data_IF_430126663683
#
_entry.id   IF_430126663683
#
_cell.length_a   1.000
_cell.length_b   1.000
_cell.length_c   1.000
_cell.angle_alpha   90.00
_cell.angle_beta   90.00
_cell.angle_gamma   90.00
#
_symmetry.space_group_name_H-M   'P 1'
#
loop_
_entity.id
_entity.type
_entity.pdbx_description
1 polymer ?
#
# COMPACT_ATOMS: atom_id res chain seq x y z
N UNK A 1 13.47 22.31 5.63
CA UNK A 1 13.67 21.48 4.16
C UNK A 1 13.41 19.97 4.37
N UNK A 2 13.53 19.16 5.48
CA UNK A 2 13.10 17.81 5.74
C UNK A 2 11.92 17.61 5.68
N UNK A 3 10.88 18.46 6.55
CA UNK A 3 9.50 18.48 6.98
C UNK A 3 8.91 18.36 5.50
N UNK A 4 9.24 19.47 4.74
CA UNK A 4 8.80 19.79 3.33
C UNK A 4 8.83 18.04 2.49
N UNK A 5 9.85 17.70 2.55
CA UNK A 5 10.16 16.54 1.82
C UNK A 5 9.44 15.29 2.73
N UNK A 6 9.25 15.31 4.09
CA UNK A 6 8.40 14.26 4.41
C UNK A 6 6.98 14.63 4.60
N UNK A 7 6.15 15.48 4.60
CA UNK A 7 5.53 16.10 4.06
C UNK A 7 4.66 15.49 2.57
N UNK A 8 6.19 15.74 1.72
CA UNK A 8 5.27 15.15 0.00
C UNK A 8 5.83 13.48 0.07
N UNK A 9 6.11 12.96 0.69
CA UNK A 9 6.27 11.98 0.95
C UNK A 9 4.82 11.26 1.51
N UNK A 10 4.47 11.90 2.27
CA UNK A 10 3.63 11.74 2.95
C UNK A 10 1.86 11.57 2.26
N UNK A 11 1.57 12.42 1.52
CA UNK A 11 0.97 12.81 -0.03
C UNK A 11 1.33 12.09 -0.28
N UNK A 12 2.13 11.16 -1.17
CA UNK A 12 2.60 10.34 -2.26
C UNK A 12 2.60 8.95 -1.36
N UNK A 13 2.18 8.56 -0.16
CA UNK A 13 2.07 7.28 0.88
C UNK A 13 0.58 7.38 0.24
N UNK A 14 -0.43 8.07 1.10
CA UNK A 14 -1.71 8.39 1.40
C UNK A 14 -2.50 8.10 -0.40
N UNK A 15 -2.06 9.10 -1.30
CA UNK A 15 -2.53 8.45 -3.21
C UNK A 15 -2.49 7.64 -2.71
N UNK A 16 -1.18 6.99 -3.18
CA UNK A 16 -1.23 5.30 -3.38
C UNK A 16 -1.47 4.54 -2.41
N UNK A 17 -1.68 4.38 -1.10
CA UNK A 17 -3.02 3.48 -0.30
C UNK A 17 -4.54 3.68 -0.96
N UNK A 18 -4.90 5.30 -0.90
CA UNK A 18 -5.94 5.36 -1.68
C UNK A 18 -6.68 4.29 -3.03
N UNK A 19 -5.51 5.07 -3.83
CA UNK A 19 -5.65 4.24 -4.81
C UNK A 19 -5.70 3.10 -5.31
N UNK A 20 -5.17 2.37 -4.18
CA UNK A 20 -4.83 0.84 -4.21
C UNK A 20 -6.08 0.06 -3.36
N UNK A 21 -7.02 0.97 -2.31
CA UNK A 21 -8.35 0.78 -1.62
C UNK A 21 -9.40 1.19 -2.74
N UNK A 22 -9.57 2.48 -3.65
CA UNK A 22 -10.12 2.28 -4.59
C UNK A 22 -10.26 1.56 -6.08
N UNK A 23 -9.03 0.83 -5.75
CA UNK A 23 -8.65 -0.19 -7.30
C UNK A 23 -9.39 -1.98 -6.74
N UNK A 24 -9.98 -1.78 -5.55
CA UNK A 24 -9.89 -3.22 -4.72
C UNK A 24 -11.38 -3.17 -4.92
N UNK A 25 -12.09 -1.78 -4.46
CA UNK A 25 -13.36 -1.22 -4.41
C UNK A 25 -14.07 -1.72 -5.82
N UNK A 26 -13.58 -1.07 -6.69
CA UNK A 26 -13.51 -1.18 -8.04
C UNK A 26 -14.18 -2.78 -8.27
N UNK A 27 -12.51 -3.49 -8.47
CA UNK A 27 -12.75 -4.88 -8.75
C UNK A 27 -13.64 -5.98 -8.26
N UNK A 28 -13.77 -5.58 -6.92
CA UNK A 28 -15.30 -6.27 -6.24
C UNK A 28 -16.36 -6.11 -6.81
N UNK A 29 -16.67 -4.63 -7.22
CA UNK A 29 -17.91 -4.20 -7.96
C UNK A 29 -18.07 -4.78 -9.15
N UNK A 30 -17.17 -5.08 -9.76
CA UNK A 30 -17.05 -5.98 -11.09
C UNK A 30 -17.35 -7.10 -10.92
N UNK A 31 -16.65 -7.57 -10.29
CA UNK A 31 -16.49 -9.38 -9.99
C UNK A 31 -17.63 -9.61 -9.73
N UNK A 32 -18.79 -8.69 -8.28
CA UNK A 32 -20.10 -9.05 -7.76
C UNK A 32 -20.92 -9.37 -9.22
N UNK A 33 -21.11 -8.35 -10.17
CA UNK A 33 -21.80 -7.91 -11.74
C UNK A 33 -21.31 -8.82 -12.32
N UNK A 34 -20.58 -9.85 -12.96
CA UNK A 34 -20.15 -11.29 -13.85
C UNK A 34 -20.52 -12.13 -13.32
N UNK A 35 -20.83 -12.66 -13.86
CA UNK A 35 -21.11 -14.86 -13.89
C UNK A 35 -19.77 -15.52 -13.50
N UNK A 36 -19.59 -15.84 -12.95
CA UNK A 36 -18.07 -16.32 -12.99
C UNK A 36 -17.01 -15.35 -11.90
N UNK A 37 -17.60 -14.52 -11.28
CA UNK A 37 -16.67 -13.78 -10.32
C UNK A 37 -16.36 -13.73 -9.22
N UNK A 38 -17.03 -15.27 -8.81
CA UNK A 38 -16.91 -15.69 -7.22
C UNK A 38 -15.28 -15.88 -6.89
N UNK A 39 -14.28 -15.96 -7.52
CA UNK A 39 -12.94 -16.49 -6.85
C UNK A 39 -12.48 -15.01 -6.88
N UNK A 40 -12.42 -13.94 -7.82
CA UNK A 40 -12.04 -12.62 -7.68
C UNK A 40 -12.64 -12.19 -6.69
N UNK A 41 -13.96 -12.09 -6.57
CA UNK A 41 -14.56 -11.03 -5.48
C UNK A 41 -13.88 -11.76 -3.58
N UNK A 42 -13.50 -13.44 -3.38
CA UNK A 42 -12.48 -14.09 -2.51
C UNK A 42 -11.22 -13.71 -2.61
N UNK A 43 -11.00 -13.14 -3.85
CA UNK A 43 -9.10 -12.73 -3.18
C UNK A 43 -9.55 -11.48 -3.42
N UNK A 44 -10.23 -10.51 -3.78
CA UNK A 44 -10.66 -8.98 -3.27
C UNK A 44 -10.79 -9.01 -1.95
N UNK A 45 -11.17 -9.63 -1.23
CA UNK A 45 -11.77 -10.00 0.61
C UNK A 45 -10.45 -10.17 1.36
N UNK A 46 -9.95 -11.08 0.35
CA UNK A 46 -8.64 -11.40 1.82
C UNK A 46 -7.67 -10.24 1.23
N UNK A 47 -7.35 -9.24 0.50
CA UNK A 47 -6.51 -8.31 0.21
C UNK A 47 -7.21 -6.96 0.71
N UNK A 48 -8.53 -6.72 1.34
CA UNK A 48 -8.88 -5.72 2.15
C UNK A 48 -8.08 -5.39 3.16
N UNK A 49 -8.08 -6.46 4.03
CA UNK A 49 -7.41 -5.83 5.70
C UNK A 49 -6.05 -5.44 5.28
N UNK A 50 -5.18 -5.86 4.14
CA UNK A 50 -3.85 -5.23 4.12
C UNK A 50 -3.48 -3.68 3.15
N UNK A 51 -5.14 -3.73 2.46
CA UNK A 51 -5.63 -2.29 1.83
C UNK A 51 -5.87 -1.57 2.99
N UNK A 52 -6.84 -1.52 4.14
CA UNK A 52 -7.14 -1.06 4.87
C UNK A 52 -6.07 -0.58 6.20
N UNK A 53 -5.11 -1.59 6.35
CA UNK A 53 -4.15 -1.22 7.17
C UNK A 53 -3.18 -0.51 6.44
N UNK A 54 -2.99 -0.96 5.77
CA UNK A 54 -1.65 0.22 4.56
C UNK A 54 -2.23 1.80 4.48
N UNK A 55 -3.50 1.97 4.12
CA UNK A 55 -3.85 2.89 4.31
C UNK A 55 -4.09 4.06 5.74
N UNK A 56 -4.76 3.01 6.56
CA UNK A 56 -4.43 3.50 8.43
C UNK A 56 -2.69 3.58 8.61
N UNK A 57 -1.92 3.40 8.71
CA UNK A 57 -0.40 3.53 8.39
C UNK A 57 0.24 4.26 8.01
N UNK A 58 -0.71 4.71 6.14
CA UNK A 58 -0.38 6.05 5.56
C UNK A 58 -0.73 7.33 6.68
N UNK A 59 -1.77 7.40 6.44
CA UNK A 59 -2.67 7.99 7.31
C UNK A 59 -2.12 8.63 8.49
N UNK A 60 -1.73 7.70 9.31
CA UNK A 60 -0.79 7.89 10.86
C UNK A 60 0.69 8.53 10.41
N UNK A 61 1.43 7.85 9.49
CA UNK A 61 2.50 8.78 8.94
C UNK A 61 2.22 10.02 8.49
N UNK A 62 1.51 10.24 7.86
CA UNK A 62 1.02 12.01 7.75
C UNK A 62 0.93 12.61 8.68
N UNK A 63 0.06 11.91 9.71
CA UNK A 63 -0.08 12.61 10.75
C UNK A 63 1.20 12.95 11.67
N UNK A 64 2.26 12.40 11.48
CA UNK A 64 2.96 12.01 12.33
C UNK A 64 4.36 12.95 11.57
N UNK A 65 3.88 13.75 10.64
CA UNK A 65 4.77 14.97 9.91
C UNK A 65 4.03 16.13 10.88
N UNK A 66 3.11 16.40 11.64
CA UNK A 66 3.02 17.46 11.98
C UNK A 66 3.39 17.40 13.31
N UNK A 67 4.24 16.99 13.87
CA UNK A 67 5.15 16.72 15.24
C UNK A 67 6.95 16.55 14.85
N UNK A 68 7.24 16.91 14.20
CA UNK A 68 8.34 17.55 14.10
C UNK A 68 9.71 16.31 13.39
N UNK A 69 11.00 16.99 13.40
CA UNK A 69 12.05 16.32 13.03
C UNK A 69 12.44 15.34 13.90
N UNK A 70 12.06 14.65 14.55
CA UNK A 70 12.31 13.01 15.29
C UNK A 70 11.45 12.47 14.63
N UNK A 71 9.83 12.75 14.27
CA UNK A 71 8.82 11.98 14.05
C UNK A 71 8.90 11.70 11.92
N UNK A 72 9.93 12.58 11.50
CA UNK A 72 10.21 12.95 10.38
C UNK A 72 10.87 11.58 9.86
N UNK A 73 11.77 11.17 10.67
CA UNK A 73 13.33 10.06 10.66
C UNK A 73 12.34 9.00 10.60
N UNK A 74 11.44 9.17 11.69
CA UNK A 74 10.56 7.41 11.83
C UNK A 74 9.70 7.16 10.71
N UNK A 75 9.17 7.97 10.21
CA UNK A 75 8.34 7.83 9.07
C UNK A 75 9.28 7.56 7.77
N UNK A 76 10.27 8.05 7.50
CA UNK A 76 11.48 8.10 6.27
C UNK A 76 11.97 6.30 6.76
N UNK A 77 12.30 6.00 8.28
CA UNK A 77 12.85 4.11 8.55
C UNK A 77 11.56 3.45 8.11
N UNK A 78 10.67 3.79 8.27
CA UNK A 78 9.34 2.78 8.70
C UNK A 78 9.04 2.42 6.61
N UNK A 79 9.26 3.81 5.90
CA UNK A 79 8.69 3.72 4.24
C UNK A 79 9.82 3.19 3.77
N UNK A 80 11.32 3.78 4.29
CA UNK A 80 12.82 2.75 3.70
C UNK A 80 12.19 1.04 3.53
N UNK A 81 12.09 0.73 4.99
CA UNK A 81 11.93 -0.81 5.26
C UNK A 81 11.04 -1.39 4.93
N UNK A 82 9.95 -1.21 4.48
CA UNK A 82 8.70 -1.29 4.30
C UNK A 82 8.94 -1.35 2.29
N UNK A 83 9.59 -0.25 2.00
CA UNK A 83 9.99 -0.44 0.30
C UNK A 83 10.84 -1.62 -0.04
N UNK A 84 11.96 -1.71 0.84
CA UNK A 84 12.93 -2.82 0.58
C UNK A 84 11.75 -4.22 0.51
N UNK A 85 10.92 -4.51 1.58
CA UNK A 85 10.71 -5.57 1.81
C UNK A 85 9.50 -6.11 0.74
N UNK A 86 8.91 -4.44 0.38
CA UNK A 86 7.65 -4.71 -1.01
C UNK A 86 8.38 -5.68 -2.02
N UNK A 87 9.96 -5.04 -2.60
CA UNK A 87 10.48 -4.78 -3.88
C UNK A 87 10.72 -6.13 -4.04
N UNK A 88 11.50 -7.03 -2.67
CA UNK A 88 11.97 -8.26 -2.12
C UNK A 88 10.89 -9.40 -2.89
N UNK A 89 9.95 -8.83 -2.15
CA UNK A 89 8.67 -9.96 -2.41
C UNK A 89 8.09 -10.01 -3.78
N UNK A 90 8.17 -8.59 -4.42
CA UNK A 90 7.33 -8.81 -5.85
C UNK A 90 9.15 -9.44 -6.97
N UNK A 91 10.32 -9.29 -6.53
CA UNK A 91 11.32 -9.81 -7.46
C UNK A 91 11.62 -11.50 -6.67
N UNK A 92 11.15 -11.81 -5.47
CA UNK A 92 10.54 -13.31 -5.20
C UNK A 92 9.63 -13.78 -6.37
N UNK A 93 8.35 -13.01 -6.24
CA UNK A 93 7.03 -13.24 -7.08
C UNK A 93 7.44 -13.53 -8.81
N UNK A 94 7.96 -12.25 -8.66
CA UNK A 94 8.86 -12.32 -10.89
C UNK A 94 9.73 -13.43 -10.83
N UNK A 95 10.70 -14.38 -9.79
CA UNK A 95 11.33 -14.70 -10.29
C UNK A 95 10.70 -16.63 -10.10
N UNK A 96 9.71 -16.70 -9.23
CA UNK A 96 9.00 -17.75 -9.46
C UNK A 96 8.05 -17.78 -10.58
N UNK A 97 7.49 -16.98 -10.89
CA UNK A 97 6.57 -16.92 -11.99
C UNK A 97 7.78 -16.63 -13.32
N UNK A 98 9.23 -16.57 -13.40
CA UNK A 98 9.73 -16.42 -14.95
C UNK A 98 10.38 -17.77 -14.85
N UNK A 99 10.66 -18.32 -13.40
CA UNK A 99 11.81 -19.54 -13.92
C UNK A 99 10.32 -20.68 -14.12
N UNK A 100 9.65 -20.61 -14.37
CA UNK A 100 8.45 -21.63 -14.55
C UNK A 100 8.51 -23.20 -13.99
N UNK A 101 9.09 -22.85 -12.55
CA UNK A 101 8.84 -24.05 -11.48
C UNK A 101 8.26 -24.17 -10.37
#
# INVERSE_FOLDING_TARGET
>A
MINLIAVVIAIAGVLAALGHLGYLALLNNAAGKRAGGTPIAQYVKTRWPIAAGTTAASLFAWLLTSGGTTLDIIAILLAAGSGVTATKALQSTQQKYRSGN
#
